data_IF_916808315407
#
_entry.id   IF_916808315407
#
_cell.length_a   1.000
_cell.length_b   1.000
_cell.length_c   1.000
_cell.angle_alpha   90.00
_cell.angle_beta   90.00
_cell.angle_gamma   90.00
#
_symmetry.space_group_name_H-M   'P 1'
#
loop_
_entity.id
_entity.type
_entity.pdbx_description
1 polymer ?
#
# COMPACT_ATOMS: atom_id res chain seq x y z
N UNK A 1 4.93 40.00 -9.03
CA UNK A 1 4.72 38.97 -7.90
C UNK A 1 5.54 38.95 -7.15
N UNK A 2 5.94 39.24 -5.55
CA UNK A 2 6.92 38.55 -4.86
C UNK A 2 7.77 36.90 -5.40
N UNK A 3 8.72 36.93 -6.05
CA UNK A 3 8.91 35.20 -5.56
C UNK A 3 9.46 35.04 -4.08
N UNK A 4 8.02 34.23 -3.36
CA UNK A 4 8.62 33.68 -2.59
C UNK A 4 10.13 32.62 -2.42
N UNK A 5 11.04 32.86 -1.31
CA UNK A 5 11.85 31.61 -1.00
C UNK A 5 10.98 30.67 -0.95
N UNK A 6 12.02 29.07 -0.31
CA UNK A 6 11.37 28.00 0.14
C UNK A 6 11.42 28.50 2.05
N UNK A 7 12.22 28.74 2.33
CA UNK A 7 11.63 29.88 3.51
C UNK A 7 10.81 30.31 3.96
N UNK A 8 10.22 31.15 3.03
CA UNK A 8 8.65 31.73 3.03
C UNK A 8 7.75 30.58 3.03
N UNK A 9 7.79 29.58 1.96
CA UNK A 9 6.88 28.70 2.33
C UNK A 9 6.80 27.54 3.41
N UNK A 10 7.88 27.44 3.82
CA UNK A 10 8.36 26.76 5.10
C UNK A 10 7.90 27.26 5.70
N UNK A 11 7.72 28.39 6.43
CA UNK A 11 7.51 28.99 7.66
C UNK A 11 5.81 29.31 8.04
N UNK A 12 5.33 29.33 6.58
CA UNK A 12 4.10 29.59 6.46
C UNK A 12 3.22 28.36 6.49
N UNK A 13 3.88 27.26 5.73
CA UNK A 13 3.55 25.89 5.95
C UNK A 13 3.24 25.27 7.50
N UNK A 14 4.48 25.77 8.33
CA UNK A 14 4.76 25.25 9.50
C UNK A 14 3.39 26.17 10.75
N UNK A 15 3.17 27.37 10.47
CA UNK A 15 1.59 28.01 11.06
C UNK A 15 0.62 27.50 11.04
N UNK A 16 0.54 26.90 9.51
CA UNK A 16 -1.07 26.83 9.06
C UNK A 16 -1.46 25.12 8.76
N UNK A 17 -0.29 24.23 8.56
CA UNK A 17 -0.45 22.88 7.92
C UNK A 17 -0.49 22.02 9.16
N UNK A 18 -0.97 21.30 9.64
CA UNK A 18 -0.81 20.08 10.36
C UNK A 18 -0.21 18.81 9.79
N UNK A 19 0.75 18.47 9.91
CA UNK A 19 1.67 17.97 8.79
C UNK A 19 1.11 16.22 9.00
N UNK A 20 1.11 15.39 8.32
CA UNK A 20 0.26 14.21 8.75
C UNK A 20 1.52 12.97 9.27
N UNK A 21 1.24 12.02 10.30
CA UNK A 21 2.02 10.89 10.52
C UNK A 21 3.48 11.88 11.09
N UNK A 22 3.46 12.99 11.60
CA UNK A 22 4.93 13.82 12.12
C UNK A 22 4.69 14.16 13.13
N UNK A 23 6.03 14.17 14.18
CA UNK A 23 5.87 14.98 15.56
C UNK A 23 6.13 16.38 15.18
N UNK A 24 5.52 17.58 15.23
CA UNK A 24 6.14 19.22 14.62
C UNK A 24 7.34 19.58 15.12
N UNK A 25 7.69 18.99 16.48
CA UNK A 25 8.66 19.20 16.92
C UNK A 25 9.89 19.10 16.51
N UNK A 26 9.45 17.68 15.39
CA UNK A 26 11.07 17.40 15.00
C UNK A 26 10.89 18.35 13.42
N UNK A 27 10.55 18.99 13.25
CA UNK A 27 10.87 20.10 12.03
C UNK A 27 11.75 21.35 12.38
N UNK A 28 12.04 21.14 13.77
CA UNK A 28 13.04 22.02 14.24
C UNK A 28 14.81 21.35 14.07
N UNK A 29 15.01 20.19 13.63
CA UNK A 29 15.89 19.25 13.50
C UNK A 29 15.88 18.41 11.95
N UNK A 30 14.84 18.30 11.22
CA UNK A 30 14.55 18.19 9.92
C UNK A 30 13.83 19.04 9.31
N UNK A 31 13.81 20.32 8.57
CA UNK A 31 13.60 20.63 8.01
C UNK A 31 12.94 20.54 6.75
N UNK A 32 10.96 20.92 6.57
CA UNK A 32 10.19 20.80 5.36
C UNK A 32 10.82 20.85 4.21
N UNK A 33 10.79 20.41 3.00
CA UNK A 33 11.36 20.78 1.35
C UNK A 33 10.02 21.09 1.42
N UNK A 34 10.13 22.22 0.59
CA UNK A 34 8.71 23.36 -0.12
C UNK A 34 8.93 22.93 -1.54
N UNK A 35 8.50 21.86 -2.15
CA UNK A 35 8.38 21.12 -3.41
C UNK A 35 7.67 22.11 -4.17
N UNK A 36 7.96 22.67 -5.51
CA UNK A 36 7.31 23.57 -6.53
C UNK A 36 7.13 22.48 -7.21
N UNK A 37 7.67 21.74 -7.90
CA UNK A 37 7.19 20.90 -9.49
C UNK A 37 7.85 19.41 -8.91
N UNK A 38 6.85 18.23 -9.99
CA UNK A 38 7.96 17.62 -10.07
C UNK A 38 7.63 17.06 -11.59
N UNK A 39 8.70 15.97 -12.08
CA UNK A 39 9.18 15.46 -13.53
C UNK A 39 9.79 14.07 -13.74
N UNK A 40 9.05 12.94 -13.89
CA UNK A 40 9.55 11.84 -14.07
C UNK A 40 10.27 11.43 -12.61
N UNK A 41 10.85 10.50 -12.15
CA UNK A 41 10.83 10.19 -10.88
C UNK A 41 12.12 11.30 -9.77
N UNK A 42 11.33 12.67 -10.58
CA UNK A 42 12.55 13.53 -9.53
C UNK A 42 11.11 14.62 -9.23
N UNK A 43 11.36 15.43 -7.70
CA UNK A 43 10.79 16.32 -7.30
C UNK A 43 11.73 17.26 -7.18
N UNK A 44 11.29 18.94 -7.32
CA UNK A 44 12.06 20.27 -7.32
C UNK A 44 11.51 20.87 -6.40
N UNK A 45 12.52 21.63 -5.59
CA UNK A 45 12.33 22.71 -4.66
C UNK A 45 12.21 24.18 -5.53
N UNK A 46 11.78 25.17 -4.90
CA UNK A 46 11.83 26.29 -4.96
C UNK A 46 13.24 27.23 -5.49
N UNK A 47 14.17 26.51 -4.84
CA UNK A 47 15.77 26.82 -5.07
C UNK A 47 16.26 26.47 -6.23
N UNK A 48 15.73 25.14 -7.05
CA UNK A 48 16.00 24.26 -8.09
C UNK A 48 16.75 22.83 -7.46
N UNK A 49 16.93 22.77 -6.25
CA UNK A 49 17.45 21.47 -6.09
C UNK A 49 16.34 20.02 -6.58
N UNK A 50 16.79 19.44 -6.50
CA UNK A 50 15.97 17.83 -6.79
C UNK A 50 16.29 16.76 -5.92
N UNK A 51 15.04 16.37 -5.98
CA UNK A 51 14.93 14.82 -5.27
C UNK A 51 14.50 13.95 -6.01
N UNK A 52 15.71 12.83 -6.14
CA UNK A 52 14.69 11.60 -6.40
C UNK A 52 14.39 10.35 -5.65
N UNK A 53 12.66 10.21 -6.07
CA UNK A 53 11.77 9.95 -5.40
C UNK A 53 11.54 8.39 -4.69
N UNK A 54 12.54 7.85 -4.26
CA UNK A 54 12.40 6.53 -3.94
C UNK A 54 11.81 5.96 -3.75
N UNK A 55 10.42 6.54 -2.77
CA UNK A 55 9.52 5.43 -2.29
C UNK A 55 7.95 6.35 -3.03
N UNK A 56 8.41 6.83 -4.27
CA UNK A 56 7.15 6.95 -5.10
C UNK A 56 5.78 7.73 -4.61
N UNK A 57 6.90 8.78 -3.29
CA UNK A 57 5.85 9.95 -2.57
C UNK A 57 4.55 9.19 -1.97
N UNK A 58 5.23 7.94 -1.13
CA UNK A 58 4.63 7.37 -0.17
C UNK A 58 4.00 6.05 -1.07
N UNK A 59 4.54 5.87 -2.05
CA UNK A 59 4.14 4.41 -2.64
C UNK A 59 2.87 4.65 -3.68
N UNK A 60 2.65 6.02 -3.66
CA UNK A 60 1.39 6.07 -4.95
C UNK A 60 1.62 6.19 -6.25
N UNK A 61 3.04 6.63 -6.53
CA UNK A 61 3.46 7.41 -7.78
C UNK A 61 4.29 5.92 -8.75
N UNK A 62 3.37 5.48 -10.03
CA UNK A 62 3.79 4.69 -10.59
C UNK A 62 4.48 4.53 -11.61
N UNK A 63 4.42 6.14 -12.46
CA UNK A 63 4.67 6.50 -14.19
C UNK A 63 5.62 8.07 -13.66
N UNK A 64 6.33 8.43 -12.60
CA UNK A 64 6.88 9.49 -12.59
C UNK A 64 5.50 10.70 -12.09
N UNK A 65 6.09 11.50 -11.71
CA UNK A 65 5.72 12.93 -11.44
C UNK A 65 5.61 14.00 -13.17
N UNK A 66 4.08 14.48 -13.18
CA UNK A 66 3.68 15.17 -14.28
C UNK A 66 3.94 14.30 -15.79
N UNK A 67 3.40 12.98 -15.76
CA UNK A 67 2.90 12.03 -16.67
C UNK A 67 2.29 12.52 -17.39
N UNK A 68 2.76 12.86 -19.03
CA UNK A 68 1.39 13.75 -19.70
C UNK A 68 0.48 13.04 -20.19
N UNK A 69 0.43 11.74 -20.33
CA UNK A 69 -0.35 10.49 -20.62
C UNK A 69 -1.88 10.41 -19.37
N UNK A 70 -1.57 10.34 -18.45
CA UNK A 70 -2.37 11.25 -17.56
C UNK A 70 -2.33 12.35 -17.09
N UNK A 71 -1.78 13.58 -17.29
CA UNK A 71 -2.03 14.85 -17.41
C UNK A 71 -3.41 14.84 -18.77
N UNK A 72 -2.90 14.41 -19.61
CA UNK A 72 -3.99 14.75 -20.93
C UNK A 72 -5.05 14.45 -20.76
N UNK A 73 -5.18 13.10 -20.42
CA UNK A 73 -6.44 12.09 -19.63
C UNK A 73 -7.78 12.85 -18.68
N UNK A 74 -7.05 13.62 -17.95
CA UNK A 74 -7.39 14.38 -16.76
C UNK A 74 -7.95 15.94 -17.40
N UNK A 75 -7.29 16.54 -18.82
CA UNK A 75 -7.58 17.58 -18.94
C UNK A 75 -8.95 17.46 -19.59
N UNK A 76 -8.89 16.53 -20.66
CA UNK A 76 -9.87 15.76 -21.50
C UNK A 76 -11.24 15.65 -20.77
N UNK A 77 -11.14 14.72 -19.48
CA UNK A 77 -12.04 14.70 -18.38
C UNK A 77 -12.26 15.83 -17.82
N UNK A 78 -12.02 17.02 -17.64
CA UNK A 78 -12.46 18.30 -17.01
C UNK A 78 -12.95 18.63 -17.51
N UNK A 79 -13.51 18.51 -19.21
CA UNK A 79 -14.05 19.19 -20.57
C UNK A 79 -15.89 18.82 -20.46
N UNK A 80 -15.76 17.39 -19.39
CA UNK A 80 -16.77 16.59 -19.61
C UNK A 80 -17.39 16.51 -18.40
N UNK A 81 -16.72 16.15 -17.53
CA UNK A 81 -17.74 15.78 -16.11
C UNK A 81 -16.64 15.92 -15.02
N UNK A 82 -16.40 16.61 -14.24
CA UNK A 82 -15.30 16.69 -12.68
C UNK A 82 -16.22 15.70 -11.78
N UNK A 83 -17.94 15.70 -11.37
CA UNK A 83 -18.44 14.96 -10.62
C UNK A 83 -19.88 14.41 -11.21
N UNK A 84 -20.24 13.17 -10.56
CA UNK A 84 -21.92 13.14 -10.53
C UNK A 84 -21.96 11.93 -8.85
N UNK A 85 -22.84 11.81 -8.43
CA UNK A 85 -23.11 11.26 -7.10
C UNK A 85 -23.41 9.87 -7.99
N UNK A 86 -23.08 8.36 -7.89
CA UNK A 86 -23.73 7.60 -8.27
C UNK A 86 -25.07 6.90 -7.87
N UNK A 87 -25.51 7.40 -6.80
CA UNK A 87 -26.52 6.89 -6.39
C UNK A 87 -27.57 7.21 -7.08
N UNK A 88 -28.47 6.14 -7.77
CA UNK A 88 -29.27 6.43 -9.36
C UNK A 88 -28.53 6.69 -10.52
N UNK A 89 -27.53 7.34 -10.72
CA UNK A 89 -26.41 7.86 -12.04
C UNK A 89 -25.45 7.11 -11.98
N UNK A 90 -25.05 6.81 -13.31
CA UNK A 90 -23.82 6.45 -13.51
C UNK A 90 -22.44 6.71 -14.18
N UNK A 91 -21.93 6.69 -14.95
CA UNK A 91 -20.91 7.53 -15.97
C UNK A 91 -19.97 6.68 -16.30
N UNK A 92 -19.46 6.97 -17.90
CA UNK A 92 -18.54 6.20 -18.52
C UNK A 92 -17.31 5.57 -17.52
N UNK A 93 -16.30 6.64 -17.08
CA UNK A 93 -15.20 6.17 -16.31
C UNK A 93 -15.73 5.24 -15.15
N UNK A 94 -16.14 5.47 -14.52
CA UNK A 94 -16.34 4.26 -13.48
C UNK A 94 -17.31 2.86 -13.95
N UNK A 95 -18.14 3.13 -15.38
CA UNK A 95 -18.36 1.57 -15.62
C UNK A 95 -16.93 1.00 -16.88
N UNK A 96 -16.46 1.96 -17.23
CA UNK A 96 -15.21 1.16 -18.29
C UNK A 96 -14.16 0.63 -16.70
N UNK A 97 -13.82 1.49 -16.03
CA UNK A 97 -12.82 0.81 -15.22
C UNK A 97 -13.48 -0.41 -14.39
N UNK A 98 -14.54 -0.43 -13.61
CA UNK A 98 -14.97 -1.67 -13.18
C UNK A 98 -15.03 -2.86 -14.29
N UNK A 99 -15.28 -2.76 -15.43
CA UNK A 99 -15.33 -3.84 -16.00
C UNK A 99 -13.94 -4.45 -16.22
N UNK A 100 -12.73 -3.08 -16.65
CA UNK A 100 -11.67 -3.93 -16.58
C UNK A 100 -10.57 -4.17 -15.92
N UNK A 101 -11.31 -3.53 -14.65
CA UNK A 101 -10.64 -4.39 -13.36
C UNK A 101 -10.96 -5.73 -13.09
N UNK A 102 -13.15 -6.10 -13.44
CA UNK A 102 -12.85 -7.31 -13.58
C UNK A 102 -12.62 -8.23 -14.60
N UNK A 103 -12.13 -7.90 -15.74
CA UNK A 103 -11.43 -8.35 -16.75
C UNK A 103 -9.97 -8.73 -15.77
N UNK A 104 -9.17 -7.84 -15.73
CA UNK A 104 -7.54 -8.36 -14.74
C UNK A 104 -7.85 -9.56 -13.82
N UNK A 105 -9.15 -9.71 -13.37
CA UNK A 105 -9.41 -11.09 -12.58
C UNK A 105 -9.85 -12.06 -13.13
N UNK A 106 -10.10 -12.50 -14.59
CA UNK A 106 -10.92 -13.15 -15.05
C UNK A 106 -12.21 -13.79 -14.99
N UNK A 107 -12.79 -12.03 -14.28
CA UNK A 107 -14.23 -12.13 -13.56
C UNK A 107 -14.41 -13.12 -12.05
N UNK A 108 -13.20 -13.28 -11.99
CA UNK A 108 -13.53 -13.68 -10.18
C UNK A 108 -13.83 -12.58 -9.12
N UNK A 109 -13.92 -11.61 -9.90
CA UNK A 109 -13.82 -10.77 -8.34
C UNK A 109 -15.10 -9.34 -9.63
N UNK A 110 -16.17 -9.63 -10.17
CA UNK A 110 -16.85 -8.50 -10.80
C UNK A 110 -17.84 -7.48 -10.37
N UNK A 111 -17.66 -7.08 -9.18
CA UNK A 111 -18.50 -6.01 -8.69
C UNK A 111 -17.26 -5.40 -7.67
N UNK A 112 -17.18 -3.26 -8.07
CA UNK A 112 -16.12 -2.63 -7.68
C UNK A 112 -17.18 -1.83 -6.86
N UNK A 113 -16.68 -1.91 -5.39
CA UNK A 113 -17.79 -0.72 -4.79
C UNK A 113 -16.11 0.18 -4.71
N UNK A 114 -16.73 2.16 -4.86
CA UNK A 114 -15.66 3.08 -4.89
C UNK A 114 -15.86 3.75 -3.29
N UNK A 115 -14.26 4.10 -2.86
CA UNK A 115 -14.47 5.22 -2.00
C UNK A 115 -13.20 6.44 -2.07
N UNK A 116 -12.19 6.83 -1.03
CA UNK A 116 -11.70 7.77 -1.72
C UNK A 116 -9.84 7.49 -1.06
N UNK A 117 -9.99 7.00 -0.18
CA UNK A 117 -8.83 7.12 0.45
C UNK A 117 -8.58 4.86 1.00
N UNK A 118 -7.54 4.25 0.87
CA UNK A 118 -7.04 2.62 1.27
C UNK A 118 -8.04 2.54 2.67
N UNK A 119 -8.25 3.42 3.85
CA UNK A 119 -8.82 2.64 5.26
C UNK A 119 -10.20 2.94 5.07
N UNK A 120 -10.58 3.72 4.14
CA UNK A 120 -11.97 3.95 3.26
C UNK A 120 -12.85 2.32 2.86
N UNK A 121 -11.36 2.12 2.16
CA UNK A 121 -12.01 0.35 1.55
C UNK A 121 -11.76 -0.20 2.46
N UNK A 122 -10.79 -0.24 3.36
CA UNK A 122 -10.53 -1.41 4.32
C UNK A 122 -12.18 -1.61 5.13
N UNK A 123 -12.78 -0.43 5.52
CA UNK A 123 -13.85 -0.14 6.47
C UNK A 123 -14.69 -0.37 5.60
N UNK A 124 -14.86 -0.44 4.39
CA UNK A 124 -16.08 -1.10 3.32
C UNK A 124 -16.36 -2.94 3.45
N UNK A 125 -14.82 -3.20 2.83
CA UNK A 125 -14.62 -4.65 2.96
C UNK A 125 -15.24 -5.17 4.15
N UNK A 126 -14.68 -4.51 5.27
CA UNK A 126 -15.05 -5.32 6.93
C UNK A 126 -16.46 -5.50 6.84
N UNK A 127 -16.93 -3.99 6.70
CA UNK A 127 -18.75 -4.06 6.77
C UNK A 127 -19.59 -4.73 5.80
N UNK A 128 -19.41 -4.78 4.61
CA UNK A 128 -19.91 -5.69 3.28
C UNK A 128 -19.22 -7.29 3.95
N UNK A 129 -18.31 -7.72 4.32
CA UNK A 129 -18.25 -9.23 5.18
C UNK A 129 -19.02 -9.08 6.34
N UNK A 130 -18.74 -8.79 7.08
CA UNK A 130 -19.93 -8.47 8.20
C UNK A 130 -21.86 -8.62 7.96
N UNK A 131 -21.94 -7.33 7.20
CA UNK A 131 -23.47 -7.56 6.49
C UNK A 131 -23.56 -8.15 5.60
N UNK A 132 -22.59 -9.31 4.66
CA UNK A 132 -23.07 -10.48 3.72
C UNK A 132 -23.54 -11.89 4.66
N UNK A 133 -22.56 -12.08 5.77
CA UNK A 133 -22.99 -12.83 6.10
C UNK A 133 -24.08 -12.90 7.25
N UNK A 134 -24.93 -11.89 7.70
CA UNK A 134 -25.96 -11.38 8.45
C UNK A 134 -27.11 -11.64 7.39
N UNK A 135 -26.93 -11.27 6.38
CA UNK A 135 -27.60 -11.66 5.01
C UNK A 135 -27.75 -12.99 4.88
N UNK A 136 -26.96 -13.42 4.79
CA UNK A 136 -26.53 -15.41 4.31
C UNK A 136 -27.04 -15.60 5.50
N UNK A 137 -27.46 -15.29 6.75
CA UNK A 137 -28.18 -16.27 7.71
C UNK A 137 -27.27 -16.70 8.89
N UNK A 138 -25.64 -16.13 9.27
CA UNK A 138 -25.25 -16.60 10.33
C UNK A 138 -24.68 -15.28 10.74
N UNK A 139 -25.98 -14.24 11.50
CA UNK A 139 -25.36 -12.72 12.42
C UNK A 139 -24.20 -13.63 13.44
N UNK A 140 -23.65 -14.54 13.90
CA UNK A 140 -22.76 -14.59 14.80
C UNK A 140 -21.47 -14.36 14.21
N UNK A 141 -20.65 -14.57 12.84
CA UNK A 141 -20.02 -13.95 11.85
C UNK A 141 -19.56 -12.51 12.71
N UNK A 142 -19.02 -12.24 13.62
CA UNK A 142 -18.83 -10.68 13.85
C UNK A 142 -17.07 -10.64 13.90
N UNK A 143 -16.43 -11.50 14.45
CA UNK A 143 -15.58 -10.67 14.96
C UNK A 143 -14.03 -10.91 13.79
N UNK A 144 -13.17 -10.44 13.48
CA UNK A 144 -12.44 -10.06 12.70
C UNK A 144 -10.89 -10.57 12.95
N UNK A 145 -9.98 -11.03 11.93
CA UNK A 145 -8.57 -11.24 12.07
C UNK A 145 -7.83 -10.84 11.95
N UNK A 146 -6.77 -10.56 11.76
CA UNK A 146 -5.62 -9.86 11.37
C UNK A 146 -4.37 -10.51 11.97
N UNK A 147 -2.65 -10.03 11.11
CA UNK A 147 -1.50 -10.64 11.29
C UNK A 147 -0.90 -9.70 12.44
N UNK A 148 -0.21 -10.57 12.95
CA UNK A 148 1.01 -9.26 13.53
C UNK A 148 1.88 -8.82 12.85
N UNK A 149 1.42 -6.94 13.19
CA UNK A 149 2.23 -6.27 12.96
C UNK A 149 1.43 -5.57 11.35
N UNK A 150 0.24 -5.87 11.09
CA UNK A 150 -0.74 -5.49 9.96
C UNK A 150 -0.44 -3.99 9.91
N UNK A 151 -0.87 -3.46 9.48
CA UNK A 151 -0.99 -2.31 8.35
C UNK A 151 -2.22 -2.28 7.68
N UNK A 152 -3.15 -1.49 7.96
CA UNK A 152 -5.06 -1.42 7.31
C UNK A 152 -4.99 -0.15 6.78
N UNK A 153 -4.89 0.75 7.78
CA UNK A 153 -5.40 2.54 7.73
C UNK A 153 -5.77 2.73 9.07
N UNK A 154 -5.66 4.11 9.41
CA UNK A 154 -5.89 4.65 10.69
C UNK A 154 -7.44 5.42 10.90
N UNK A 155 -8.04 5.13 10.13
CA UNK A 155 -9.65 5.00 10.90
C UNK A 155 -9.81 4.18 11.69
N UNK A 156 -10.89 4.18 12.84
CA UNK A 156 -11.31 3.49 13.68
C UNK A 156 -11.41 2.24 13.60
N UNK A 157 -12.15 1.40 12.22
CA UNK A 157 -12.62 0.12 11.85
C UNK A 157 -11.21 -0.45 10.81
N UNK A 158 -9.99 0.52 10.58
CA UNK A 158 -9.13 -0.04 9.66
C UNK A 158 -7.89 -0.07 11.46
N UNK A 159 -7.85 0.71 12.08
CA UNK A 159 -6.78 0.65 13.19
C UNK A 159 -7.56 -0.54 14.02
N UNK A 160 -8.64 -1.08 14.44
CA UNK A 160 -9.06 -2.12 14.95
C UNK A 160 -8.52 -3.59 14.24
N UNK A 161 -8.32 -3.51 13.24
CA UNK A 161 -7.24 -4.55 12.60
C UNK A 161 -6.02 -4.54 11.96
N UNK A 162 -5.07 -3.17 12.50
CA UNK A 162 -3.93 -2.69 12.34
C UNK A 162 -3.11 -3.04 13.53
N UNK A 163 -1.76 -4.06 13.48
CA UNK A 163 -1.11 -4.13 14.80
C UNK A 163 -0.31 -3.22 14.94
N UNK A 164 0.45 -2.26 14.57
CA UNK A 164 1.59 -1.10 14.84
C UNK A 164 0.70 -0.28 16.03
N UNK A 165 1.85 -0.56 17.20
CA UNK A 165 1.84 0.27 18.79
C UNK A 165 1.88 1.82 18.30
N UNK A 166 2.90 2.06 17.63
CA UNK A 166 2.62 3.35 17.10
C UNK A 166 1.08 4.15 16.74
N UNK A 167 0.75 3.38 16.15
CA UNK A 167 -0.81 4.14 15.08
C UNK A 167 -2.04 3.84 16.45
N UNK A 168 -1.86 2.63 17.10
CA UNK A 168 -3.02 1.79 17.86
C UNK A 168 -3.04 2.21 18.99
N UNK A 169 -1.94 2.08 20.22
CA UNK A 169 -2.10 2.52 21.80
C UNK A 169 -2.57 3.41 22.13
N UNK A 170 -2.67 4.76 20.89
CA UNK A 170 -3.52 5.83 22.05
C UNK A 170 -4.62 5.53 22.03
N UNK A 171 -5.42 5.03 21.01
CA UNK A 171 -6.93 5.09 20.58
C UNK A 171 -7.67 3.56 20.86
N UNK A 172 -6.90 2.61 21.66
CA UNK A 172 -6.81 1.48 21.91
C UNK A 172 -8.43 1.73 22.64
N UNK A 173 -8.88 2.79 23.68
CA UNK A 173 -10.43 2.65 24.19
C UNK A 173 -11.40 2.68 23.19
N UNK A 174 -11.09 3.01 22.29
CA UNK A 174 -12.24 3.12 20.86
C UNK A 174 -12.08 2.15 20.05
N UNK A 175 -11.43 1.35 19.70
CA UNK A 175 -11.39 -0.08 19.09
C UNK A 175 -12.17 -1.04 19.58
N UNK A 176 -12.78 -1.33 18.74
CA UNK A 176 -13.25 -2.99 18.40
C UNK A 176 -11.99 -4.07 18.67
N UNK A 177 -12.33 -4.68 19.73
CA UNK A 177 -11.05 -6.41 19.39
C UNK A 177 -11.03 -7.22 18.64
N UNK A 178 -9.83 -7.00 17.61
CA UNK A 178 -9.60 -8.27 16.79
C UNK A 178 -8.80 -9.34 17.27
N UNK A 179 -8.73 -10.12 16.67
CA UNK A 179 -7.77 -11.65 17.11
C UNK A 179 -6.44 -11.15 16.08
N UNK A 180 -5.23 -11.39 16.89
CA UNK A 180 -3.49 -11.01 16.26
C UNK A 180 -3.63 -12.56 15.98
N UNK A 181 -3.01 -12.88 14.96
CA UNK A 181 -2.33 -13.92 14.45
C UNK A 181 -0.72 -13.95 14.49
N UNK A 182 0.09 -14.93 14.24
CA UNK A 182 1.65 -14.70 14.12
C UNK A 182 1.73 -14.51 12.61
N UNK A 183 2.38 -13.68 11.72
CA UNK A 183 2.92 -13.48 10.69
C UNK A 183 4.26 -14.12 10.28
N UNK A 184 3.53 -14.51 8.84
CA UNK A 184 4.28 -15.88 8.11
C UNK A 184 6.05 -14.73 7.09
N UNK A 185 6.56 -13.56 8.23
CA UNK A 185 7.76 -12.99 8.04
C UNK A 185 8.97 -14.18 7.90
N UNK A 186 9.44 -13.80 6.87
CA UNK A 186 10.67 -15.39 6.48
C UNK A 186 11.81 -14.29 7.02
N UNK A 187 11.81 -13.50 7.93
CA UNK A 187 13.11 -12.74 8.77
C UNK A 187 12.70 -13.71 9.87
N UNK A 188 11.69 -14.14 10.38
CA UNK A 188 11.24 -15.18 11.79
C UNK A 188 11.86 -16.88 11.64
N UNK A 189 12.47 -16.73 10.21
CA UNK A 189 12.90 -18.18 9.94
C UNK A 189 13.65 -19.09 11.24
N UNK A 190 13.15 -20.44 11.70
CA UNK A 190 14.23 -20.82 12.65
C UNK A 190 15.50 -21.16 11.61
N UNK A 191 16.37 -21.58 12.50
CA UNK A 191 17.53 -22.23 12.02
C UNK A 191 17.07 -23.69 11.20
N UNK A 192 18.00 -23.60 9.65
CA UNK A 192 17.47 -24.61 9.05
C UNK A 192 15.33 -24.39 8.43
N UNK A 193 14.97 -23.39 8.82
CA UNK A 193 13.70 -23.44 8.41
C UNK A 193 14.06 -22.62 6.99
N UNK A 194 13.35 -23.03 5.90
CA UNK A 194 12.67 -22.41 4.54
C UNK A 194 11.39 -21.25 4.65
N UNK A 195 11.26 -20.04 3.91
CA UNK A 195 10.09 -19.55 3.93
C UNK A 195 9.13 -19.90 4.12
N UNK A 196 9.31 -21.20 3.29
CA UNK A 196 7.69 -22.20 3.25
C UNK A 196 8.13 -22.78 4.53
N UNK A 197 8.28 -22.77 5.01
CA UNK A 197 8.07 -23.37 6.09
C UNK A 197 7.48 -22.99 7.69
N UNK A 198 8.22 -21.16 7.57
CA UNK A 198 8.01 -20.26 8.04
C UNK A 198 6.14 -19.85 8.00
N UNK A 199 6.00 -20.08 6.56
CA UNK A 199 4.74 -20.02 6.01
C UNK A 199 3.69 -20.86 6.43
N UNK A 200 3.99 -22.24 6.61
CA UNK A 200 3.37 -23.70 7.24
C UNK A 200 3.22 -23.39 8.93
N UNK A 201 3.67 -22.93 8.98
CA UNK A 201 3.95 -22.43 11.04
C UNK A 201 3.00 -21.67 11.48
N UNK A 202 2.84 -20.45 10.63
CA UNK A 202 1.83 -19.26 10.91
C UNK A 202 0.58 -19.91 10.33
N UNK A 203 0.36 -20.65 9.14
CA UNK A 203 -0.96 -20.41 8.96
C UNK A 203 -1.56 -21.95 9.92
N UNK A 204 -1.35 -22.65 10.82
CA UNK A 204 -1.21 -23.54 12.06
C UNK A 204 -1.52 -22.85 13.11
N UNK A 205 -1.25 -21.26 13.50
CA UNK A 205 -2.13 -20.54 14.09
C UNK A 205 -3.27 -20.37 13.81
N UNK A 206 -3.63 -19.89 12.36
CA UNK A 206 -4.91 -19.61 12.23
C UNK A 206 -5.78 -21.12 12.01
N UNK A 207 -4.78 -22.07 11.57
CA UNK A 207 -6.44 -23.19 11.84
C UNK A 207 -6.55 -23.07 13.14
N UNK A 208 -5.89 -23.12 13.86
CA UNK A 208 -6.38 -23.69 15.47
C UNK A 208 -6.97 -22.27 16.12
N UNK A 209 -7.48 -21.24 15.87
CA UNK A 209 -8.28 -20.19 15.77
C UNK A 209 -9.89 -20.80 14.98
N UNK A 210 -9.33 -20.68 13.29
CA UNK A 210 -10.75 -21.23 13.24
C UNK A 210 -11.29 -22.21 13.66
N UNK A 211 -10.71 -23.44 13.90
CA UNK A 211 -11.35 -24.63 14.52
C UNK A 211 -12.19 -24.19 15.78
N UNK A 212 -11.60 -23.09 16.71
CA UNK A 212 -12.21 -22.81 17.86
C UNK A 212 -13.22 -21.61 17.71
N UNK A 213 -13.36 -21.15 16.77
CA UNK A 213 -14.18 -19.45 16.62
C UNK A 213 -14.50 -19.08 14.94
N UNK A 214 -14.42 -20.28 14.27
CA UNK A 214 -14.87 -20.13 12.78
C UNK A 214 -15.78 -20.02 12.45
N UNK A 215 -16.86 -20.53 13.72
CA UNK A 215 -18.50 -20.05 13.27
C UNK A 215 -19.13 -17.96 14.14
N UNK A 216 -17.70 -17.58 14.60
CA UNK A 216 -18.02 -16.09 14.98
C UNK A 216 -17.23 -15.55 14.06
N UNK A 217 -16.33 -15.82 13.25
CA UNK A 217 -15.02 -15.10 12.60
C UNK A 217 -15.90 -14.37 11.16
N UNK A 218 -15.97 -13.42 10.93
CA UNK A 218 -16.68 -12.79 9.64
C UNK A 218 -15.54 -12.97 8.56
N UNK A 219 -14.37 -12.72 8.56
CA UNK A 219 -13.01 -12.30 8.28
C UNK A 219 -11.56 -11.95 8.49
N UNK A 220 -10.61 -12.71 7.90
CA UNK A 220 -9.25 -12.51 7.72
C UNK A 220 -8.99 -11.29 7.03
N UNK A 221 -8.11 -10.79 7.20
CA UNK A 221 -7.44 -9.42 6.53
C UNK A 221 -5.74 -9.66 6.40
N UNK A 222 -5.16 -9.87 5.19
CA UNK A 222 -4.01 -9.52 5.18
C UNK A 222 -3.67 -8.25 4.12
N UNK A 223 -2.17 -8.02 3.99
CA UNK A 223 -1.58 -7.55 3.12
C UNK A 223 -0.81 -8.62 2.49
N UNK A 224 -1.07 -9.02 1.28
CA UNK A 224 -0.51 -10.21 0.41
C UNK A 224 0.84 -9.93 0.07
N UNK A 225 1.69 -10.69 0.59
CA UNK A 225 3.48 -11.19 0.00
C UNK A 225 4.03 -10.01 0.84
N UNK A 226 3.71 -8.75 1.61
CA UNK A 226 4.32 -7.72 2.01
C UNK A 226 4.23 -7.27 2.23
N UNK A 227 4.18 -7.07 4.48
CA UNK A 227 3.74 -6.29 5.49
C UNK A 227 4.48 -4.76 5.26
N UNK A 228 4.18 -3.82 4.65
CA UNK A 228 5.02 -2.58 4.16
C UNK A 228 5.21 -1.52 5.50
N UNK A 229 4.20 -1.58 5.79
CA UNK A 229 4.04 -0.28 7.55
C UNK A 229 5.17 -1.22 8.68
N UNK A 230 5.51 -2.14 8.60
CA UNK A 230 6.16 -3.21 9.31
C UNK A 230 7.87 -3.47 8.77
N UNK A 231 8.03 -2.57 8.12
CA UNK A 231 9.69 -2.93 7.41
C UNK A 231 9.90 -3.49 6.61
N UNK A 232 8.83 -4.20 5.36
CA UNK A 232 8.40 -4.32 4.62
C UNK A 232 8.56 -5.56 4.62
N UNK A 233 8.16 -6.83 5.48
CA UNK A 233 8.22 -7.65 5.93
C UNK A 233 7.47 -8.55 4.89
N UNK A 234 8.18 -9.69 3.96
CA UNK A 234 8.16 -10.61 3.29
C UNK A 234 7.76 -12.09 3.60
N UNK A 235 7.00 -12.88 2.83
CA UNK A 235 6.31 -13.74 2.86
C UNK A 235 6.22 -14.44 1.60
N UNK A 236 6.41 -16.00 1.71
CA UNK A 236 6.09 -16.86 0.75
C UNK A 236 4.55 -16.81 0.27
N UNK A 237 4.47 -16.84 -1.04
CA UNK A 237 3.04 -17.26 -1.39
C UNK A 237 2.12 -18.45 -1.07
N UNK A 238 2.89 -19.22 -1.05
CA UNK A 238 2.37 -20.76 0.30
C UNK A 238 1.51 -20.10 1.24
N UNK A 239 1.40 -19.36 1.64
CA UNK A 239 0.74 -18.96 3.22
C UNK A 239 -0.61 -18.31 2.41
N UNK A 240 -0.76 -17.08 1.14
CA UNK A 240 -2.00 -17.15 0.84
C UNK A 240 -2.74 -18.66 0.41
N UNK A 241 -1.83 -19.15 -0.23
CA UNK A 241 -2.98 -20.60 -0.76
C UNK A 241 -3.11 -21.09 0.68
N UNK A 242 -2.69 -21.68 1.34
CA UNK A 242 -2.95 -22.26 2.36
C UNK A 242 -4.11 -21.15 3.63
N UNK A 243 -3.83 -20.52 3.59
CA UNK A 243 -5.10 -19.40 4.23
C UNK A 243 -6.40 -19.67 3.31
N UNK A 244 -6.21 -19.71 1.84
CA UNK A 244 -7.67 -19.50 1.15
C UNK A 244 -8.01 -20.74 1.61
N UNK A 245 -7.16 -21.65 1.44
CA UNK A 245 -7.90 -23.21 1.80
C UNK A 245 -8.32 -23.41 2.95
N UNK A 246 -7.72 -22.92 4.37
CA UNK A 246 -8.71 -22.43 5.30
C UNK A 246 -9.92 -21.61 5.49
N UNK A 247 -9.71 -20.40 4.65
CA UNK A 247 -10.90 -19.74 4.58
C UNK A 247 -12.39 -20.33 4.28
N UNK A 248 -12.32 -20.83 3.02
CA UNK A 248 -13.11 -21.95 2.27
C UNK A 248 -13.67 -23.26 3.42
N UNK A 249 -12.68 -23.73 3.84
CA UNK A 249 -13.16 -24.79 4.91
C UNK A 249 -14.00 -24.86 5.98
N UNK A 250 -13.69 -23.29 6.62
CA UNK A 250 -14.63 -22.53 7.83
C UNK A 250 -15.26 -21.80 7.69
N UNK A 251 -15.62 -20.81 5.87
CA UNK A 251 -16.80 -20.33 5.99
C UNK A 251 -16.39 -18.90 6.00
N UNK A 252 -15.12 -18.31 6.22
CA UNK A 252 -14.61 -17.11 6.71
C UNK A 252 -13.98 -16.43 5.41
N UNK A 253 -14.35 -15.31 5.40
CA UNK A 253 -13.95 -14.24 4.03
C UNK A 253 -12.59 -14.24 3.72
N UNK A 254 -11.70 -14.07 3.34
CA UNK A 254 -10.52 -13.43 3.08
C UNK A 254 -10.67 -12.04 2.57
N UNK A 255 -9.68 -11.15 3.27
CA UNK A 255 -9.67 -9.85 2.79
C UNK A 255 -8.60 -9.68 2.43
N UNK A 256 -8.10 -9.23 1.29
CA UNK A 256 -6.73 -9.03 0.64
C UNK A 256 -6.41 -7.21 0.58
N UNK A 257 -5.56 -6.89 1.62
CA UNK A 257 -5.24 -5.06 1.27
C UNK A 257 -4.12 -5.52 0.58
N UNK A 258 -4.27 -5.15 -1.01
CA UNK A 258 -3.72 -4.57 -2.21
C UNK A 258 -2.97 -3.27 -2.51
N UNK A 259 -3.16 -2.13 -1.28
CA UNK A 259 -3.50 -1.05 -1.34
C UNK A 259 -1.95 -0.59 -1.81
N UNK A 260 -0.89 -1.25 -0.97
CA UNK A 260 0.34 -0.98 -1.07
C UNK A 260 0.97 -1.93 -1.96
N UNK A 261 0.40 -2.93 -2.30
CA UNK A 261 1.47 -3.99 -2.72
C UNK A 261 0.74 -4.92 -4.05
N UNK A 262 -0.28 -4.02 -4.91
CA UNK A 262 -0.71 -4.34 -6.22
C UNK A 262 -0.43 -3.44 -7.09
N UNK A 263 -1.14 -3.02 -7.90
CA UNK A 263 -0.67 -2.50 -9.02
C UNK A 263 0.74 -2.83 -9.62
N UNK A 264 1.16 -3.91 -9.93
CA UNK A 264 2.37 -3.87 -10.48
C UNK A 264 3.63 -3.99 -9.31
N UNK A 265 3.85 -3.56 -7.97
CA UNK A 265 4.44 -3.14 -7.02
C UNK A 265 5.37 -4.96 -7.21
N UNK A 266 4.62 -5.91 -6.65
CA UNK A 266 5.24 -7.38 -6.16
C UNK A 266 5.76 -8.10 -7.44
N UNK A 267 5.40 -7.46 -8.43
CA UNK A 267 5.54 -8.34 -9.98
C UNK A 267 4.73 -8.87 -10.91
N UNK A 268 3.40 -9.31 -9.82
CA UNK A 268 2.34 -9.42 -11.05
C UNK A 268 1.58 -7.86 -10.94
N UNK A 269 0.23 -8.07 -11.46
CA UNK A 269 -0.72 -6.92 -11.44
C UNK A 269 -1.36 -6.65 -10.01
N UNK A 270 -2.08 -8.17 -9.88
CA UNK A 270 -2.28 -7.87 -8.12
C UNK A 270 -1.64 -8.86 -7.50
N UNK A 271 -1.12 -8.87 -6.30
CA UNK A 271 -0.03 -9.71 -5.78
C UNK A 271 -0.63 -11.44 -5.19
N UNK A 272 -2.02 -11.15 -5.13
CA UNK A 272 -3.05 -12.73 -4.91
C UNK A 272 -2.47 -13.44 -6.34
N UNK A 273 -2.26 -12.86 -7.39
CA UNK A 273 -2.33 -13.84 -8.86
C UNK A 273 -0.90 -15.01 -8.61
N UNK A 274 0.40 -14.28 -7.14
CA UNK A 274 1.51 -15.11 -7.05
C UNK A 274 1.00 -16.54 -6.67
N UNK A 275 0.04 -16.37 -5.63
CA UNK A 275 -0.71 -17.76 -5.15
C UNK A 275 -1.77 -18.41 -5.73
N UNK A 276 -1.92 -17.62 -6.78
CA UNK A 276 -3.17 -18.29 -7.70
C UNK A 276 -4.37 -18.31 -6.93
N UNK A 277 -4.50 -17.34 -5.99
CA UNK A 277 -5.93 -17.10 -5.33
C UNK A 277 -6.53 -15.98 -6.13
N UNK A 278 -8.13 -15.86 -5.33
CA UNK A 278 -8.75 -15.00 -5.57
C UNK A 278 -9.24 -14.61 -4.03
N UNK A 279 -9.57 -13.69 -3.19
CA UNK A 279 -9.88 -13.20 -2.03
C UNK A 279 -11.22 -13.25 -2.43
N UNK A 280 -11.90 -13.15 -1.02
CA UNK A 280 -13.64 -12.89 -1.25
C UNK A 280 -13.78 -10.78 -1.70
N UNK A 281 -12.82 -10.34 -0.82
CA UNK A 281 -12.52 -8.77 -1.05
C UNK A 281 -11.28 -8.49 -1.14
N UNK A 282 -11.13 -7.80 -2.40
CA UNK A 282 -10.01 -6.88 -2.59
C UNK A 282 -9.91 -5.74 -2.61
N UNK A 283 -9.00 -4.70 -1.65
CA UNK A 283 -8.82 -3.82 -1.49
C UNK A 283 -7.83 -2.49 -2.75
N UNK A 284 -8.11 -2.17 -3.19
CA UNK A 284 -7.01 -1.19 -4.06
C UNK A 284 -7.41 0.75 -3.64
N UNK A 285 -5.76 1.08 -3.41
CA UNK A 285 -5.70 2.37 -3.73
C UNK A 285 -4.74 2.75 -3.97
N UNK A 286 -4.10 3.63 -3.65
CA UNK A 286 -2.41 4.18 -4.11
C UNK A 286 -2.23 4.30 -5.83
N UNK A 287 -1.24 2.97 -5.94
CA UNK A 287 -1.14 3.13 -7.04
C UNK A 287 -2.20 3.11 -8.25
N UNK A 288 -3.38 2.98 -8.01
CA UNK A 288 -4.19 2.45 -8.65
C UNK A 288 -4.78 3.92 -9.86
N UNK A 289 -4.06 5.38 -9.07
CA UNK A 289 -4.75 6.17 -9.95
C UNK A 289 -3.35 7.04 -10.69
N UNK A 290 -2.12 6.23 -10.32
CA UNK A 290 -1.00 6.64 -11.21
C UNK A 290 -0.10 7.65 -9.73
N UNK A 291 -1.03 7.46 -8.83
CA UNK A 291 -0.73 8.86 -7.44
C UNK A 291 -1.11 9.85 -7.83
N UNK A 292 -1.98 10.12 -9.06
CA UNK A 292 -2.70 11.44 -9.13
C UNK A 292 -3.58 12.18 -8.48
N UNK A 293 -5.23 11.25 -8.05
CA UNK A 293 -6.09 11.72 -7.72
C UNK A 293 -6.58 10.79 -6.25
N UNK A 294 -7.05 10.89 -5.25
CA UNK A 294 -7.65 9.83 -4.77
C UNK A 294 -8.61 9.33 -4.74
N UNK A 295 -8.38 7.98 -4.67
CA UNK A 295 -9.27 7.08 -5.31
C UNK A 295 -8.83 5.46 -4.58
N UNK A 296 -9.72 4.86 -4.00
CA UNK A 296 -10.03 3.42 -3.55
C UNK A 296 -11.39 2.71 -3.88
N UNK A 297 -10.97 1.17 -3.78
CA UNK A 297 -12.14 0.92 -4.06
C UNK A 297 -11.85 -0.83 -3.67
N UNK A 298 -13.20 -1.43 -3.51
CA UNK A 298 -13.15 -2.88 -3.20
C UNK A 298 -13.23 -4.00 -4.62
N UNK A 299 -12.96 -4.52 -4.58
CA UNK A 299 -13.49 -5.51 -5.91
C UNK A 299 -14.31 -6.73 -4.82
N UNK A 300 -15.03 -7.29 -5.12
CA UNK A 300 -15.68 -8.49 -4.68
C UNK A 300 -16.54 -9.43 -5.66
N UNK A 301 -16.94 -10.33 -5.26
CA UNK A 301 -17.23 -11.72 -5.65
C UNK A 301 -18.94 -11.70 -6.32
N UNK A 302 -19.72 -11.94 -7.62
CA UNK A 302 -21.07 -12.00 -7.27
C UNK A 302 -21.53 -12.70 -6.48
N UNK A 303 -21.54 -14.02 -5.84
CA UNK A 303 -21.90 -13.98 -4.80
C UNK A 303 -22.40 -13.32 -3.20
N UNK A 304 -21.19 -12.31 -3.09
CA UNK A 304 -21.59 -11.46 -2.04
C UNK A 304 -22.24 -10.17 -2.59
N UNK A 305 -22.82 -9.59 -3.82
CA UNK A 305 -23.10 -8.87 -4.19
C UNK A 305 -24.41 -9.51 -4.17
N UNK A 306 -24.47 -10.35 -4.57
CA UNK A 306 -26.25 -11.21 -4.46
C UNK A 306 -26.63 -11.35 -2.62
N UNK A 307 -25.93 -11.19 -1.90
CA UNK A 307 -26.16 -11.54 -0.74
C UNK A 307 -27.11 -9.75 -0.32
N UNK A 308 -26.89 -9.71 -0.90
CA UNK A 308 -27.08 -7.94 -0.95
C UNK A 308 -28.56 -7.54 -1.35
N UNK A 309 -28.75 -8.57 -2.73
CA UNK A 309 -29.74 -8.09 -3.35
C UNK A 309 -31.34 -8.35 -2.94
N UNK A 310 -31.73 -7.28 -3.07
CA UNK A 310 -33.32 -7.98 -2.70
C UNK A 310 -34.26 -6.79 -1.98
N UNK A 311 -35.56 -6.88 -2.40
CA UNK A 311 -36.57 -5.80 -2.57
C UNK A 311 -36.21 -5.33 -1.25
N UNK A 312 -36.02 -5.80 -0.22
CA UNK A 312 -35.56 -5.41 1.19
C UNK A 312 -34.58 -4.64 2.06
N UNK A 313 -35.11 -3.33 1.63
CA UNK A 313 -33.89 -1.98 1.51
C UNK A 313 -32.75 -2.40 3.39
N UNK A 314 -33.61 -2.97 3.85
CA UNK A 314 -32.57 -2.92 5.29
C UNK A 314 -31.36 -4.24 5.33
N UNK A 315 -31.56 -4.90 3.82
CA UNK A 315 -30.72 -6.09 3.67
C UNK A 315 -29.25 -5.71 2.50
N UNK A 316 -29.55 -3.82 1.41
CA UNK A 316 -28.99 -3.06 0.86
C UNK A 316 -27.46 -2.50 1.80
N UNK A 317 -26.35 -2.75 0.81
CA UNK A 317 -25.04 -2.21 1.60
C UNK A 317 -25.12 -0.16 1.58
N UNK A 318 -26.10 0.47 2.68
CA UNK A 318 -25.96 1.33 2.89
C UNK A 318 -25.34 2.15 2.98
N UNK A 319 -23.92 2.49 2.42
CA UNK A 319 -22.56 3.04 2.70
C UNK A 319 -22.64 3.99 1.71
N UNK A 320 -21.59 5.27 1.88
CA UNK A 320 -21.53 5.88 0.38
C UNK A 320 -20.63 6.99 1.17
N UNK A 321 -19.84 7.47 0.29
CA UNK A 321 -18.86 9.02 -0.16
C UNK A 321 -19.55 9.69 -0.70
N UNK A 322 -19.13 11.31 -0.58
CA UNK A 322 -19.70 11.96 -1.63
C UNK A 322 -19.47 11.89 -2.86
N UNK A 323 -17.92 11.54 -2.95
CA UNK A 323 -17.24 11.47 -4.05
C UNK A 323 -16.90 10.11 -4.85
N UNK A 324 -17.43 9.38 -4.37
CA UNK A 324 -17.97 7.80 -4.57
C UNK A 324 -17.69 7.71 -6.49
N UNK A 325 -16.72 7.08 -6.66
CA UNK A 325 -16.55 6.93 -8.00
C UNK A 325 -15.86 7.91 -9.18
N UNK A 326 -15.30 9.39 -8.50
CA UNK A 326 -15.12 10.43 -8.69
C UNK A 326 -14.63 10.01 -10.30
N UNK A 327 -15.42 10.67 -11.74
CA UNK A 327 -14.98 10.62 -12.44
C UNK A 327 -13.56 11.06 -13.08
N UNK A 328 -12.90 12.41 -12.86
CA UNK A 328 -11.56 12.36 -12.89
C UNK A 328 -10.52 11.02 -11.85
N UNK A 329 -11.15 10.75 -10.87
CA UNK A 329 -10.25 9.41 -10.30
C UNK A 329 -10.16 8.40 -11.24
N UNK A 330 -11.56 8.00 -11.61
CA UNK A 330 -11.40 6.90 -12.27
C UNK A 330 -11.01 7.06 -13.70
N UNK A 331 -10.68 8.45 -14.37
CA UNK A 331 -9.86 8.74 -15.51
C UNK A 331 -8.44 8.28 -15.17
N UNK A 332 -8.27 8.81 -14.39
CA UNK A 332 -6.51 9.02 -13.96
C UNK A 332 -5.85 7.06 -13.92
N UNK A 333 -7.30 6.62 -13.30
CA UNK A 333 -7.27 5.20 -13.36
C UNK A 333 -7.46 4.41 -14.43
N UNK A 334 -8.29 4.41 -15.26
CA UNK A 334 -8.05 4.04 -16.61
C UNK A 334 -6.93 4.64 -17.72
N UNK A 335 -6.37 5.19 -17.38
CA UNK A 335 -4.98 6.10 -18.15
C UNK A 335 -4.26 5.20 -17.63
N UNK A 336 -3.88 5.09 -16.20
CA UNK A 336 -3.01 4.39 -15.57
C UNK A 336 -2.95 2.58 -15.62
N UNK A 337 -4.20 2.20 -16.09
CA UNK A 337 -4.01 0.81 -16.63
C UNK A 337 -3.99 0.90 -18.24
N UNK A 338 -4.45 2.08 -19.21
CA UNK A 338 -3.48 1.96 -20.35
C UNK A 338 -2.18 2.12 -20.80
N UNK A 339 -1.32 2.75 -19.59
CA UNK A 339 0.17 2.53 -19.52
C UNK A 339 0.32 0.73 -19.05
N UNK A 340 -0.04 0.50 -18.46
CA UNK A 340 0.01 -1.11 -18.55
C UNK A 340 0.09 -1.72 -19.28
N UNK A 341 -0.92 -1.98 -20.11
CA UNK A 341 -1.28 -2.66 -21.36
C UNK A 341 -0.44 -2.32 -22.39
N UNK A 342 -0.35 -0.83 -22.82
CA UNK A 342 0.48 -0.28 -23.96
C UNK A 342 2.33 -0.38 -24.03
N UNK A 343 2.52 -0.09 -22.09
CA UNK A 343 4.08 0.16 -22.47
C UNK A 343 4.60 -1.31 -21.91
N UNK A 344 3.52 -2.63 -21.92
CA UNK A 344 4.28 -3.83 -20.93
C UNK A 344 4.98 -2.96 -19.96
N UNK A 345 4.21 -2.76 -19.10
CA UNK A 345 4.40 -2.56 -17.53
C UNK A 345 5.32 -3.46 -16.90
N UNK A 346 5.00 -4.60 -16.74
CA UNK A 346 4.95 -5.93 -15.80
C UNK A 346 6.34 -6.15 -16.50
N UNK A 347 6.29 -6.45 -17.45
CA UNK A 347 7.79 -6.87 -18.64
C UNK A 347 8.83 -6.36 -17.53
N UNK A 348 8.62 -4.92 -17.85
CA UNK A 348 9.74 -4.00 -18.17
C UNK A 348 9.83 -3.50 -16.55
N UNK A 349 9.03 -3.94 -15.74
CA UNK A 349 9.26 -3.80 -14.04
C UNK A 349 10.19 -4.94 -13.76
N UNK A 350 10.19 -6.50 -14.59
CA UNK A 350 11.22 -7.09 -14.29
C UNK A 350 12.69 -7.00 -14.56
N UNK A 351 12.68 -6.50 -16.12
CA UNK A 351 14.13 -5.85 -15.92
C UNK A 351 14.28 -5.04 -15.09
N UNK A 352 13.63 -4.20 -14.74
CA UNK A 352 14.25 -3.02 -13.64
C UNK A 352 14.52 -3.34 -12.94
N UNK A 353 13.79 -4.00 -12.13
CA UNK A 353 14.48 -4.83 -10.59
C UNK A 353 15.59 -5.39 -10.46
N UNK A 354 15.69 -6.10 -12.36
CA UNK A 354 16.40 -6.93 -11.98
C UNK A 354 17.96 -5.99 -11.90
N UNK A 355 17.84 -4.83 -12.88
CA UNK A 355 19.08 -3.63 -12.63
C UNK A 355 18.95 -3.07 -11.60
N UNK A 356 18.27 -3.14 -10.76
CA UNK A 356 18.65 -2.61 -9.36
C UNK A 356 18.97 -3.66 -8.47
N UNK A 357 18.71 -5.09 -8.41
CA UNK A 357 18.91 -5.90 -7.64
C UNK A 357 20.57 -5.90 -7.74
N UNK A 358 20.87 -5.74 -9.46
CA UNK A 358 22.56 -5.91 -9.55
C UNK A 358 23.20 -4.73 -8.46
N UNK A 359 22.10 -3.64 -9.01
CA UNK A 359 23.03 -1.94 -8.48
C UNK A 359 23.04 -2.27 -6.90
N UNK A 360 22.29 -2.81 -6.14
CA UNK A 360 22.10 -2.73 -5.10
C UNK A 360 23.03 -4.09 -4.25
N UNK A 361 23.29 -4.59 -4.71
CA UNK A 361 24.22 -6.00 -4.33
C UNK A 361 25.46 -5.55 -3.35
N UNK A 362 26.05 -4.45 -3.87
CA UNK A 362 26.73 -3.95 -2.42
C UNK A 362 26.38 -3.57 -0.86
N UNK A 363 24.71 -2.97 -1.00
CA UNK A 363 24.44 -2.80 -0.02
C UNK A 363 23.91 -4.25 0.61
N UNK A 364 23.67 -5.22 -0.07
CA UNK A 364 23.00 -6.56 0.35
C UNK A 364 24.11 -7.52 0.96
N UNK A 365 25.58 -7.08 0.75
CA UNK A 365 26.74 -7.59 1.00
C UNK A 365 27.56 -6.92 2.16
N UNK A 366 26.74 -5.95 2.80
CA UNK A 366 27.48 -4.50 3.76
C UNK A 366 27.20 -5.01 4.93
N UNK A 367 28.45 -5.28 5.56
CA UNK A 367 28.62 -6.05 6.76
C UNK A 367 27.28 -5.57 7.64
N UNK A 368 26.86 -4.04 8.05
CA UNK A 368 26.06 -3.89 8.91
C UNK A 368 24.85 -3.75 8.23
N UNK A 369 23.95 -4.19 7.07
CA UNK A 369 23.07 -4.59 6.63
C UNK A 369 22.89 -6.19 6.65
N UNK A 370 21.29 -6.22 7.06
CA UNK A 370 20.60 -7.36 7.51
C UNK A 370 19.47 -7.42 6.78
N UNK A 371 19.26 -8.80 6.10
CA UNK A 371 18.17 -9.37 5.63
C UNK A 371 17.54 -8.57 4.49
N UNK A 372 18.58 -8.12 3.81
CA UNK A 372 18.35 -7.63 2.32
C UNK A 372 16.97 -8.54 1.80
N UNK A 373 15.94 -7.76 1.42
CA UNK A 373 14.80 -8.62 0.44
C UNK A 373 14.24 -7.84 -0.58
N UNK A 374 13.54 -8.33 -1.44
CA UNK A 374 12.96 -8.61 -2.77
C UNK A 374 11.45 -9.11 -3.03
N UNK A 375 10.78 -8.09 -3.36
CA UNK A 375 9.40 -8.43 -4.11
C UNK A 375 9.11 -7.95 -5.01
N UNK A 376 9.17 -7.87 -6.55
CA UNK A 376 9.25 -6.93 -7.89
C UNK A 376 10.28 -5.77 -7.48
N UNK A 377 8.98 -4.61 -7.33
CA UNK A 377 9.96 -3.53 -7.00
C UNK A 377 9.90 -2.69 -5.58
N UNK A 378 10.09 -3.47 -4.81
CA UNK A 378 9.93 -3.19 -3.17
C UNK A 378 11.16 -4.34 -2.95
N UNK A 379 12.21 -3.32 -2.15
CA UNK A 379 13.41 -3.41 -1.64
C UNK A 379 13.56 -3.07 -0.21
N UNK A 380 14.46 -3.93 0.44
CA UNK A 380 14.70 -3.60 1.53
C UNK A 380 15.57 -4.09 2.44
N UNK A 381 16.40 -3.31 3.56
CA UNK A 381 17.16 -4.15 4.31
C UNK A 381 17.31 -3.65 5.65
N UNK A 382 17.80 -4.11 6.84
CA UNK A 382 17.22 -3.50 8.12
C UNK A 382 19.15 -2.84 8.38
N UNK A 383 19.26 -2.17 9.30
CA UNK A 383 20.19 -1.35 9.31
C UNK A 383 20.19 -2.10 10.63
N UNK A 384 21.97 -2.28 10.85
CA UNK A 384 22.85 -2.72 12.25
C UNK A 384 23.14 -1.13 13.11
N UNK A 385 22.85 -0.78 13.64
CA UNK A 385 22.78 0.45 14.69
C UNK A 385 23.29 -0.16 16.20
N UNK A 386 24.43 -0.49 16.64
CA UNK A 386 24.73 -1.07 17.58
C UNK A 386 24.35 0.05 18.89
N UNK A 387 24.63 1.36 18.71
CA UNK A 387 23.91 2.41 19.56
C UNK A 387 22.51 2.73 19.71
N UNK A 388 22.23 2.92 20.98
CA UNK A 388 20.94 2.36 21.40
C UNK A 388 20.50 3.96 21.14
N UNK A 389 20.98 4.80 21.70
CA UNK A 389 20.32 6.38 21.16
C UNK A 389 20.43 6.57 19.79
N UNK A 390 21.48 5.84 19.03
CA UNK A 390 21.80 6.34 17.64
C UNK A 390 20.41 5.82 16.89
N UNK A 391 20.45 4.82 17.19
CA UNK A 391 19.25 3.24 16.76
C UNK A 391 17.97 3.98 16.51
N UNK A 392 17.56 5.12 17.98
CA UNK A 392 16.33 5.50 18.24
C UNK A 392 16.02 7.10 16.90
N UNK A 393 16.69 7.42 16.86
CA UNK A 393 17.31 8.59 15.46
C UNK A 393 17.45 8.21 13.96
N UNK A 394 17.60 7.08 14.16
CA UNK A 394 18.04 6.65 12.52
C UNK A 394 17.49 7.05 11.27
N UNK A 395 16.31 7.06 11.83
CA UNK A 395 15.00 7.22 10.45
C UNK A 395 15.44 8.69 9.83
N UNK A 396 15.37 9.45 11.14
CA UNK A 396 15.48 11.15 11.20
C UNK A 396 17.31 11.40 10.40
N UNK A 397 17.89 10.97 10.97
CA UNK A 397 19.17 11.25 10.42
C UNK A 397 19.62 10.75 8.72
N UNK A 398 18.81 9.89 8.59
CA UNK A 398 18.79 8.52 7.31
C UNK A 398 18.25 10.17 6.33
N UNK A 399 16.84 10.29 6.67
CA UNK A 399 16.41 11.12 5.89
C UNK A 399 17.00 12.71 5.50
N UNK A 400 17.59 13.03 6.88
CA UNK A 400 18.19 14.09 6.54
C UNK A 400 19.45 14.45 5.71
N UNK A 401 20.15 12.91 5.50
CA UNK A 401 21.01 12.85 4.91
C UNK A 401 21.24 12.46 3.72
N UNK A 402 19.62 11.73 3.54
CA UNK A 402 19.45 11.69 1.88
C UNK A 402 18.94 12.91 1.19
N UNK A 403 18.32 13.88 2.04
CA UNK A 403 18.12 15.00 1.24
C UNK A 403 18.70 15.56 0.81
N UNK A 404 20.00 16.07 1.80
CA UNK A 404 21.23 16.55 1.50
C UNK A 404 21.79 15.98 0.37
N UNK A 405 21.91 14.72 -0.33
CA UNK A 405 22.49 13.88 -1.40
C UNK A 405 21.42 13.63 -2.43
N UNK A 406 20.58 14.57 -2.93
CA UNK A 406 19.30 14.47 -3.60
C UNK A 406 18.44 13.05 -3.55
N UNK A 407 18.06 12.84 -2.47
CA UNK A 407 17.73 11.67 -2.34
C UNK A 407 16.21 11.55 -1.22
N UNK A 408 15.31 11.39 -1.98
CA UNK A 408 14.07 11.38 -0.84
C UNK A 408 13.73 9.75 -0.53
N UNK A 409 14.47 9.42 0.29
CA UNK A 409 14.34 7.92 1.23
C UNK A 409 13.76 8.24 2.17
N UNK A 410 13.08 7.75 2.94
CA UNK A 410 12.44 7.90 4.33
C UNK A 410 12.08 6.25 5.29
N UNK A 411 13.60 6.03 6.07
CA UNK A 411 13.75 4.62 6.89
C UNK A 411 12.34 4.51 7.36
N UNK A 412 11.77 3.03 7.72
CA UNK A 412 11.09 2.51 8.25
C UNK A 412 11.73 1.92 10.06
N UNK A 413 11.83 2.83 11.06
CA UNK A 413 12.62 3.02 12.19
C UNK A 413 13.94 1.99 11.59
N UNK A 414 14.64 1.27 11.37
CA UNK A 414 15.92 1.39 10.87
C UNK A 414 16.17 0.14 9.68
N UNK A 415 14.54 -0.17 9.10
CA UNK A 415 14.23 -0.61 7.56
C UNK A 415 14.85 0.31 6.98
N UNK A 416 15.85 1.04 5.82
CA UNK A 416 16.12 1.29 4.80
C UNK A 416 15.27 0.32 3.65
N UNK A 417 14.32 1.08 2.47
CA UNK A 417 13.66 0.67 1.99
C UNK A 417 13.29 1.64 0.91
N UNK A 418 13.37 0.85 -0.35
CA UNK A 418 13.48 1.65 -1.50
C UNK A 418 11.60 1.05 -2.91
N UNK A 419 11.11 1.70 -3.13
CA UNK A 419 9.39 1.84 -3.84
C UNK A 419 9.68 2.39 -5.16
N UNK A 420 10.53 2.41 -5.80
CA UNK A 420 10.68 3.86 -6.65
C UNK A 420 9.54 3.40 -7.65
N UNK A 421 9.17 4.52 -9.11
CA UNK A 421 8.42 4.52 -9.62
C UNK A 421 9.08 3.98 -10.66
N UNK A 422 8.32 3.55 -11.77
CA UNK A 422 8.39 2.44 -12.83
C UNK A 422 9.52 3.02 -14.23
N UNK A 423 9.55 4.13 -13.93
CA UNK A 423 10.17 5.15 -15.11
C UNK A 423 11.54 5.20 -15.04
N UNK A 424 12.23 5.01 -14.04
CA UNK A 424 14.00 4.98 -14.25
C UNK A 424 14.56 4.23 -15.17
N UNK A 425 15.00 5.16 -15.71
CA UNK A 425 15.86 4.80 -16.70
C UNK A 425 17.78 4.25 -15.67
N UNK A 426 18.47 3.77 -16.79
CA UNK A 426 19.66 3.20 -16.44
C UNK A 426 20.93 4.22 -15.42
N UNK A 427 21.00 5.73 -15.68
CA UNK A 427 21.44 6.63 -14.92
C UNK A 427 21.00 7.06 -13.72
N UNK A 428 19.75 6.66 -13.67
CA UNK A 428 19.14 6.69 -12.37
C UNK A 428 19.00 5.95 -11.61
N UNK A 429 18.58 4.83 -11.99
CA UNK A 429 19.19 3.13 -11.06
C UNK A 429 20.48 3.33 -10.42
N UNK A 430 21.47 3.78 -11.46
CA UNK A 430 22.98 3.98 -11.05
C UNK A 430 22.86 5.13 -10.03
N UNK A 431 22.16 6.02 -10.27
CA UNK A 431 22.43 6.96 -9.20
C UNK A 431 21.54 6.79 -8.17
N UNK A 432 20.52 5.45 -7.83
CA UNK A 432 19.73 5.38 -6.84
C UNK A 432 20.50 4.62 -5.78
N UNK A 433 20.85 3.57 -6.41
CA UNK A 433 22.42 2.67 -5.47
C UNK A 433 22.90 3.64 -5.03
N UNK A 434 23.89 4.07 -5.80
CA UNK A 434 25.12 4.99 -5.20
C UNK A 434 24.46 6.29 -4.44
N UNK A 435 23.92 6.59 -4.38
CA UNK A 435 23.05 7.57 -3.22
C UNK A 435 22.99 6.91 -2.05
N UNK A 436 22.11 5.87 -2.09
CA UNK A 436 21.27 5.41 -0.87
C UNK A 436 22.88 4.28 -0.68
N UNK A 437 23.47 3.61 -0.91
CA UNK A 437 24.95 3.76 -0.32
C UNK A 437 25.47 4.35 0.47
N UNK A 438 25.96 5.54 -0.41
CA UNK A 438 26.46 6.84 0.69
C UNK A 438 25.89 6.99 1.62
N UNK A 439 24.56 7.44 1.62
CA UNK A 439 23.57 8.10 2.73
C UNK A 439 24.23 7.11 3.94
N UNK A 440 23.22 6.14 3.55
CA UNK A 440 23.71 4.50 4.43
C UNK A 440 25.17 4.65 5.22
N UNK A 441 26.06 5.00 4.43
CA UNK A 441 27.37 4.62 4.46
C UNK A 441 27.53 5.45 6.01
N UNK A 442 27.71 6.59 5.59
CA UNK A 442 27.32 8.25 6.05
C UNK A 442 26.76 8.42 7.24
N UNK A 443 25.79 7.45 7.55
CA UNK A 443 25.16 7.06 9.16
C UNK A 443 24.96 6.33 9.62
N UNK A 444 25.71 5.59 9.28
CA UNK A 444 26.02 4.17 10.17
C UNK A 444 27.45 4.34 10.49
N UNK A 445 28.04 5.21 9.91
CA UNK A 445 29.52 5.80 10.76
C UNK A 445 29.76 6.02 11.86
N UNK A 446 30.89 5.82 12.68
CA UNK A 446 31.42 6.46 14.27
C UNK A 446 30.76 7.07 14.68
#
# INVERSE_FOLDING_TARGET
MKQHTSSDWIARSLRSVWHPCTQMQHHEEVPLIAVSHGKGPWLYDHEGRRYLDAISSWWVNLFGHANPRINAALKDQLDRLEHAMLAGFTHEPVIELSERLAELTNYALGHAFYASDGASAVEIAMKMSFHAWRNAGYPAKQEFVCLQGSYHGETIGALAVTDVPLFKDAYGPLLRASHVVPAPDARNALEGESSQDVARRAVEAVRKLFEERGDKIAAIIVEPLVQCATGMAMYDPLYLELLRELCDQHHVHLIADEIAVGCGRTGTFFACEQAAIWPDFLCLSKGISGGYLPLSLVLTKDEIYQAFYSEDITRGFLHSHSDTGNPLACRAALATLDIFRDDDVLARNRELATKLTIALAPLAEHERARHFRQRGMIFAFDAVEPDTQRASTFSRRFFSTAVENELLLRPIGRTVYLMPPYVLDDEEVAGLAARTQKVFESVIAP
#
